data_IF_295124175890
#
_entry.id   IF_295124175890
#
_cell.length_a   1.000
_cell.length_b   1.000
_cell.length_c   1.000
_cell.angle_alpha   90.00
_cell.angle_beta   90.00
_cell.angle_gamma   90.00
#
_symmetry.space_group_name_H-M   'P 1'
#
loop_
_entity.id
_entity.type
_entity.pdbx_description
1 polymer ?
#
# COMPACT_ATOMS: atom_id res chain seq x y z
N UNK A 1 28.98 53.39 -56.24
CA UNK A 1 27.82 52.44 -55.50
C UNK A 1 28.27 52.63 -53.96
N UNK A 2 28.53 53.61 -53.24
CA UNK A 2 28.67 52.85 -52.06
C UNK A 2 27.38 52.25 -50.92
N UNK A 3 27.78 51.11 -50.28
CA UNK A 3 26.90 50.84 -49.61
C UNK A 3 26.69 50.84 -48.57
N UNK A 4 25.49 51.42 -47.74
CA UNK A 4 25.12 51.91 -46.70
C UNK A 4 25.44 51.19 -45.38
N UNK A 5 26.42 52.01 -44.27
CA UNK A 5 26.37 51.69 -43.11
C UNK A 5 25.24 51.60 -41.86
N UNK A 6 25.18 50.71 -41.33
CA UNK A 6 24.61 51.62 -39.67
C UNK A 6 24.15 49.40 -39.26
N UNK A 7 25.25 49.04 -38.42
CA UNK A 7 25.56 49.15 -37.19
C UNK A 7 24.47 49.70 -36.31
N UNK A 8 23.91 49.00 -35.21
CA UNK A 8 24.35 48.25 -34.05
C UNK A 8 23.73 47.07 -33.39
N UNK A 9 23.54 46.22 -32.87
CA UNK A 9 23.16 45.04 -31.99
C UNK A 9 22.57 46.25 -30.61
N UNK A 10 21.63 45.92 -30.16
CA UNK A 10 21.54 46.05 -28.72
C UNK A 10 20.21 45.52 -27.73
N UNK A 11 21.00 44.71 -27.36
CA UNK A 11 20.75 43.83 -26.60
C UNK A 11 21.07 44.17 -25.31
N UNK A 12 20.57 44.87 -24.96
CA UNK A 12 21.23 45.31 -23.46
C UNK A 12 19.22 45.22 -22.36
N UNK A 13 19.20 43.98 -22.13
CA UNK A 13 18.19 43.57 -21.39
C UNK A 13 18.95 43.75 -19.80
N UNK A 14 18.54 45.20 -19.24
CA UNK A 14 18.71 45.44 -18.15
C UNK A 14 17.73 44.64 -17.33
N UNK A 15 17.94 43.72 -16.65
CA UNK A 15 17.57 43.11 -15.76
C UNK A 15 17.94 43.76 -14.74
N UNK A 16 16.56 44.79 -13.97
CA UNK A 16 16.90 45.67 -12.67
C UNK A 16 16.70 44.82 -11.87
N UNK A 17 17.94 44.22 -10.80
CA UNK A 17 17.91 43.66 -9.92
C UNK A 17 17.14 44.20 -8.82
N UNK A 18 15.74 43.89 -8.31
CA UNK A 18 15.26 43.75 -7.46
C UNK A 18 15.30 43.09 -5.71
N UNK A 19 15.75 43.74 -4.80
CA UNK A 19 16.17 42.93 -3.55
C UNK A 19 14.94 42.33 -3.16
N UNK A 20 14.02 42.85 -3.52
CA UNK A 20 12.75 41.99 -2.52
C UNK A 20 12.48 40.99 -3.66
N UNK A 21 12.38 40.90 -4.17
CA UNK A 21 12.20 39.52 -4.94
C UNK A 21 12.98 38.19 -5.05
N UNK A 22 14.17 38.30 -4.68
CA UNK A 22 15.42 37.43 -3.80
C UNK A 22 14.71 36.74 -2.68
N UNK A 23 14.29 37.83 -1.47
CA UNK A 23 13.91 36.95 -0.76
C UNK A 23 12.73 36.23 -0.75
N UNK A 24 11.83 36.33 -1.75
CA UNK A 24 10.98 35.81 -1.99
C UNK A 24 11.39 33.91 -3.05
N UNK A 25 12.46 34.35 -4.15
CA UNK A 25 13.05 32.87 -4.49
C UNK A 25 13.63 32.25 -3.47
N UNK A 26 14.37 32.56 -2.85
CA UNK A 26 14.65 31.88 -1.62
C UNK A 26 13.69 30.99 -0.38
N UNK A 27 13.06 31.92 -0.20
CA UNK A 27 11.65 30.87 0.04
C UNK A 27 10.87 30.18 0.10
N UNK A 28 10.78 30.68 -1.58
CA UNK A 28 10.65 29.42 -2.14
C UNK A 28 11.18 28.14 -2.27
N UNK A 29 12.40 27.94 -2.50
CA UNK A 29 13.75 27.10 -2.54
C UNK A 29 13.49 26.41 -1.03
N UNK A 30 13.27 27.38 0.10
CA UNK A 30 13.18 26.66 0.75
C UNK A 30 12.24 25.16 1.81
N UNK A 31 10.96 26.03 0.79
CA UNK A 31 9.73 25.30 1.25
C UNK A 31 9.62 23.73 0.51
N UNK A 32 10.51 23.79 -1.01
CA UNK A 32 9.99 23.04 -1.79
C UNK A 32 11.32 22.09 -1.49
N UNK A 33 12.80 22.49 -0.62
CA UNK A 33 13.86 21.57 -0.96
C UNK A 33 14.05 20.95 0.78
N UNK A 34 13.30 21.12 1.28
CA UNK A 34 13.12 20.67 2.85
C UNK A 34 11.88 18.78 2.78
N UNK A 35 11.79 18.48 1.93
CA UNK A 35 11.15 17.53 1.96
C UNK A 35 11.62 16.21 1.47
N UNK A 36 12.40 15.75 2.75
CA UNK A 36 12.89 14.18 2.33
C UNK A 36 12.00 13.44 1.86
N UNK A 37 12.16 13.46 0.77
CA UNK A 37 10.70 12.17 -0.15
C UNK A 37 11.89 10.81 0.48
N UNK A 38 12.08 10.01 1.52
CA UNK A 38 12.26 9.33 1.31
C UNK A 38 11.83 8.00 -0.09
N UNK A 39 12.17 7.55 -0.91
CA UNK A 39 11.99 5.99 -1.66
C UNK A 39 12.67 5.34 -1.32
N UNK A 40 11.78 4.25 -0.11
CA UNK A 40 12.53 3.10 -0.03
C UNK A 40 11.70 1.65 -1.10
N UNK A 41 12.90 1.93 -2.21
CA UNK A 41 12.40 0.95 -2.85
C UNK A 41 12.27 -0.60 -2.55
N UNK A 42 11.83 -1.82 -2.82
CA UNK A 42 11.77 -3.02 -2.80
C UNK A 42 13.51 -3.68 -2.30
N UNK A 43 14.38 -2.63 -3.37
CA UNK A 43 15.70 -3.84 -2.99
C UNK A 43 16.33 -3.59 -1.47
N UNK A 44 15.70 -2.57 -0.31
CA UNK A 44 16.34 -2.84 0.76
C UNK A 44 15.28 -3.38 1.78
N UNK A 45 14.13 -4.44 1.21
CA UNK A 45 13.52 -5.11 2.02
C UNK A 45 14.04 -6.49 2.31
N UNK A 46 13.75 -6.70 3.80
CA UNK A 46 14.01 -8.05 4.30
C UNK A 46 13.23 -8.94 3.49
N UNK A 47 13.96 -10.60 3.33
CA UNK A 47 13.30 -11.63 2.17
C UNK A 47 12.52 -11.78 2.75
N UNK A 48 11.53 -12.13 3.94
CA UNK A 48 10.17 -11.76 4.98
C UNK A 48 9.60 -11.15 4.18
N UNK A 49 9.33 -9.92 4.13
CA UNK A 49 8.58 -8.83 3.81
C UNK A 49 8.41 -9.01 2.30
N UNK A 50 9.44 -9.75 0.85
CA UNK A 50 9.24 -10.00 -0.29
C UNK A 50 8.07 -11.30 -0.28
N UNK A 51 8.52 -12.29 0.40
CA UNK A 51 7.68 -13.06 0.64
C UNK A 51 6.64 -13.08 0.93
N UNK A 52 6.28 -12.51 2.70
CA UNK A 52 4.52 -11.78 3.33
C UNK A 52 4.32 -11.23 2.00
N UNK A 53 4.52 -9.83 1.02
CA UNK A 53 4.03 -9.57 -0.38
C UNK A 53 3.35 -10.46 -1.38
N UNK A 54 4.42 -11.58 -1.85
CA UNK A 54 3.81 -11.96 -2.72
C UNK A 54 2.52 -13.11 -2.29
N UNK A 55 2.67 -13.59 -0.91
CA UNK A 55 1.45 -14.56 -0.15
C UNK A 55 0.31 -13.48 -0.47
N UNK A 56 0.32 -12.51 0.13
CA UNK A 56 -0.68 -11.00 0.29
C UNK A 56 -1.17 -11.11 -1.45
N UNK A 57 -0.27 -10.67 -1.98
CA UNK A 57 -0.66 -10.60 -3.55
C UNK A 57 -0.70 -11.55 -4.62
N UNK A 58 -0.83 -12.43 -4.16
CA UNK A 58 -1.29 -13.51 -5.13
C UNK A 58 -0.49 -13.78 -6.29
N UNK A 59 1.18 -13.56 -6.20
CA UNK A 59 2.21 -13.85 -6.71
C UNK A 59 2.59 -12.29 -7.74
N UNK A 60 2.35 -11.50 -6.95
CA UNK A 60 2.32 -10.18 -8.20
C UNK A 60 3.88 -9.92 -9.07
N UNK A 61 4.03 -9.36 -9.95
CA UNK A 61 5.19 -9.69 -10.92
C UNK A 61 6.19 -9.08 -9.93
N UNK A 62 5.85 -7.61 -8.99
CA UNK A 62 7.40 -7.18 -9.20
C UNK A 62 7.92 -7.89 -7.28
N UNK A 63 7.32 -8.33 -6.60
CA UNK A 63 7.96 -8.58 -5.68
C UNK A 63 8.17 -10.31 -6.11
N UNK A 64 7.60 -10.78 -7.11
CA UNK A 64 8.40 -12.24 -7.81
C UNK A 64 9.48 -12.14 -8.27
N UNK A 65 9.83 -11.12 -9.44
CA UNK A 65 10.95 -10.67 -10.05
C UNK A 65 11.99 -10.44 -8.73
N UNK A 66 11.57 -9.74 -7.66
CA UNK A 66 12.93 -9.43 -6.44
C UNK A 66 13.34 -10.64 -5.28
N UNK A 67 12.22 -11.91 -5.52
CA UNK A 67 12.71 -12.64 -5.52
C UNK A 67 13.24 -13.62 -5.72
N UNK A 68 13.46 -13.29 -7.01
CA UNK A 68 14.01 -14.12 -8.05
C UNK A 68 15.38 -13.69 -8.10
N UNK A 69 15.58 -12.42 -8.32
CA UNK A 69 16.62 -11.62 -8.14
C UNK A 69 17.61 -11.91 -7.34
N UNK A 70 17.40 -12.22 -5.45
CA UNK A 70 17.56 -12.44 -4.48
C UNK A 70 18.08 -14.33 -4.60
N UNK A 71 17.60 -15.22 -5.49
CA UNK A 71 17.43 -16.32 -5.18
C UNK A 71 16.76 -17.02 -4.27
N UNK A 72 15.34 -16.33 -3.66
CA UNK A 72 14.68 -17.12 -2.38
C UNK A 72 13.66 -17.59 -3.42
N UNK A 73 12.90 -18.52 -2.17
CA UNK A 73 11.60 -18.95 -2.52
C UNK A 73 10.55 -18.43 -1.19
N UNK A 74 9.60 -18.79 -1.74
CA UNK A 74 8.29 -18.23 -1.00
C UNK A 74 7.32 -19.26 -1.03
N UNK A 75 7.63 -19.96 0.05
CA UNK A 75 6.59 -20.99 0.80
C UNK A 75 5.69 -20.43 1.82
N UNK A 76 4.40 -20.42 1.51
CA UNK A 76 3.35 -19.61 2.22
C UNK A 76 4.02 -18.66 3.31
N UNK A 77 4.88 -17.76 2.80
CA UNK A 77 5.44 -16.30 3.20
C UNK A 77 6.48 -16.41 3.87
N UNK A 78 7.31 -17.56 3.82
CA UNK A 78 8.56 -17.65 4.15
C UNK A 78 9.52 -17.63 3.64
N UNK A 79 10.61 -16.93 3.37
CA UNK A 79 11.72 -16.89 2.37
C UNK A 79 12.52 -18.18 3.19
N UNK A 80 13.38 -19.08 1.75
CA UNK A 80 14.15 -20.10 1.72
C UNK A 80 14.99 -19.68 0.80
N UNK A 81 16.63 -19.76 1.03
CA UNK A 81 17.60 -19.71 -0.02
C UNK A 81 17.44 -20.92 -0.60
N UNK A 82 17.45 -20.81 -2.10
CA UNK A 82 17.01 -21.76 -3.67
C UNK A 82 18.98 -21.61 -3.35
N UNK A 83 19.52 -23.03 -2.73
CA UNK A 83 20.30 -23.31 -3.31
C UNK A 83 20.48 -24.47 -5.07
N UNK A 84 21.17 -24.06 -5.34
CA UNK A 84 21.87 -24.41 -7.04
C UNK A 84 21.39 -26.21 -6.62
N UNK A 85 20.89 -26.89 -7.29
CA UNK A 85 20.70 -28.05 -8.01
C UNK A 85 19.39 -29.00 -8.24
N UNK A 86 19.14 -29.45 -9.67
CA UNK A 86 18.13 -30.19 -9.79
C UNK A 86 16.89 -30.87 -9.43
N UNK A 87 16.20 -30.70 -10.27
CA UNK A 87 15.01 -31.31 -10.88
C UNK A 87 14.52 -32.80 -10.12
N UNK A 88 13.93 -33.26 -9.22
CA UNK A 88 13.30 -34.52 -9.20
C UNK A 88 12.13 -34.45 -8.76
N UNK A 89 11.08 -34.98 -9.55
CA UNK A 89 9.86 -35.57 -9.31
C UNK A 89 9.78 -36.58 -8.04
N UNK A 90 8.61 -37.33 -7.35
CA UNK A 90 7.72 -38.09 -7.37
C UNK A 90 7.97 -38.17 -5.44
N UNK A 91 6.68 -38.03 -4.97
CA UNK A 91 5.50 -38.39 -4.01
C UNK A 91 6.03 -39.14 -2.57
N UNK A 92 4.46 -38.54 -2.01
CA UNK A 92 3.29 -39.66 -1.28
C UNK A 92 4.14 -39.91 0.21
N UNK A 93 3.97 -39.67 1.13
CA UNK A 93 2.65 -40.51 2.14
C UNK A 93 2.16 -39.88 3.78
N UNK A 94 1.36 -39.64 4.18
CA UNK A 94 0.91 -40.34 5.29
C UNK A 94 1.42 -39.35 6.66
N UNK A 95 0.90 -39.44 8.06
CA UNK A 95 -0.28 -39.43 8.69
C UNK A 95 -0.60 -38.67 10.01
N UNK A 96 -1.54 -38.07 10.10
CA UNK A 96 -2.50 -37.84 11.64
C UNK A 96 -1.89 -38.82 12.60
N UNK A 97 -1.90 -37.51 13.77
CA UNK A 97 -2.36 -37.80 15.22
C UNK A 97 -2.47 -36.78 16.12
N UNK A 98 -3.55 -36.40 16.81
CA UNK A 98 -3.73 -35.67 18.09
C UNK A 98 -2.48 -35.51 19.12
N UNK A 99 -3.12 -34.57 19.60
CA UNK A 99 -3.23 -34.87 21.32
C UNK A 99 -3.27 -33.39 21.93
N UNK A 100 -4.61 -33.57 22.68
CA UNK A 100 -4.84 -32.26 23.77
C UNK A 100 -4.50 -32.80 25.32
N UNK A 101 -4.14 -31.88 25.38
CA UNK A 101 -4.04 -31.82 26.99
C UNK A 101 -4.53 -30.36 27.98
N UNK A 102 -5.62 -30.47 28.20
CA UNK A 102 -6.00 -29.10 28.80
C UNK A 102 -5.50 -28.75 30.16
N UNK A 103 -4.82 -27.55 30.63
CA UNK A 103 -4.24 -27.35 32.15
C UNK A 103 -5.52 -26.01 32.19
N UNK A 104 -6.29 -26.28 32.97
CA UNK A 104 -7.50 -24.36 33.51
C UNK A 104 -6.42 -23.93 34.46
N UNK A 105 -6.49 -22.56 33.84
CA UNK A 105 -6.07 -21.76 34.67
C UNK A 105 -6.89 -20.31 34.53
N UNK A 106 -7.75 -20.13 35.51
CA UNK A 106 -8.45 -18.81 35.61
C UNK A 106 -8.44 -17.69 34.77
N UNK A 107 -8.90 -17.29 34.06
CA UNK A 107 -8.96 -15.97 33.28
C UNK A 107 -8.94 -14.70 33.87
N UNK A 108 -7.57 -14.47 33.76
CA UNK A 108 -6.86 -12.47 34.08
C UNK A 108 -7.66 -12.07 33.19
N UNK A 109 -9.00 -11.26 33.29
CA UNK A 109 -9.63 -10.58 32.56
C UNK A 109 -8.45 -9.81 31.53
N UNK A 110 -7.77 -10.08 31.22
CA UNK A 110 -7.06 -8.71 29.80
C UNK A 110 -7.99 -8.22 29.06
N UNK A 111 -8.62 -6.89 29.18
CA UNK A 111 -9.43 -5.98 28.34
C UNK A 111 -8.11 -6.14 26.68
N UNK A 112 -9.02 -7.47 26.25
CA UNK A 112 -8.44 -7.69 24.78
C UNK A 112 -8.47 -6.55 24.10
N UNK A 113 -8.20 -6.04 23.61
CA UNK A 113 -8.32 -4.99 22.49
C UNK A 113 -8.93 -5.46 21.77
N UNK A 114 -10.00 -5.16 21.62
CA UNK A 114 -11.31 -6.19 20.08
C UNK A 114 -11.15 -5.31 18.67
N UNK A 115 -10.80 -5.72 17.98
CA UNK A 115 -10.60 -5.08 16.84
C UNK A 115 -12.21 -4.86 15.84
N UNK A 116 -12.51 -4.21 15.62
CA UNK A 116 -14.45 -3.96 14.60
C UNK A 116 -14.36 -3.55 13.06
N UNK A 117 -14.59 -4.40 12.69
CA UNK A 117 -15.10 -3.80 11.45
C UNK A 117 -16.81 -3.23 11.19
N UNK A 118 -16.42 -2.27 10.69
CA UNK A 118 -17.13 -0.65 10.37
C UNK A 118 -17.27 -0.43 9.12
N UNK A 119 -18.90 -0.44 8.81
CA UNK A 119 -19.16 -0.10 7.24
C UNK A 119 -18.93 0.98 7.30
N UNK A 120 -18.80 1.64 6.14
CA UNK A 120 -18.59 3.31 5.57
C UNK A 120 -20.26 3.49 5.72
N UNK A 121 -20.24 5.18 6.38
CA UNK A 121 -21.94 5.72 5.67
C UNK A 121 -21.74 6.71 4.50
N UNK A 122 -20.69 7.20 4.14
CA UNK A 122 -20.88 7.95 2.84
C UNK A 122 -21.51 6.56 1.95
N UNK A 123 -22.43 6.96 1.27
CA UNK A 123 -23.08 5.95 -0.07
C UNK A 123 -22.11 6.08 -1.11
N UNK A 124 -21.72 6.83 -1.29
CA UNK A 124 -20.37 6.87 -2.90
C UNK A 124 -19.05 5.96 -2.17
N UNK A 125 -19.07 5.76 -0.51
CA UNK A 125 -17.84 4.76 0.09
C UNK A 125 -18.14 3.26 -0.38
N UNK A 126 -18.00 3.12 -1.59
CA UNK A 126 -18.37 1.69 -2.51
C UNK A 126 -16.92 1.16 -3.12
N UNK A 127 -16.58 -0.22 -2.51
CA UNK A 127 -16.03 -0.96 -3.05
C UNK A 127 -16.18 -1.02 -4.77
N UNK A 128 -15.10 -1.92 -6.07
CA UNK A 128 -15.09 -1.48 -7.15
C UNK A 128 -16.12 -3.10 -7.27
N UNK A 129 -16.70 -4.00 -6.52
CA UNK A 129 -18.01 -4.50 -6.47
C UNK A 129 -19.26 -3.82 -6.60
N UNK A 130 -19.23 -3.02 -6.41
CA UNK A 130 -20.27 -2.05 -6.19
C UNK A 130 -21.18 -2.28 -4.18
N UNK A 131 -20.48 -2.74 -3.93
CA UNK A 131 -20.99 -3.34 -1.59
C UNK A 131 -20.08 -1.65 -1.62
N UNK A 132 -21.05 -1.20 -0.73
CA UNK A 132 -20.48 -0.46 0.51
C UNK A 132 -19.18 -0.69 1.47
N UNK A 133 -18.13 -0.10 1.44
CA UNK A 133 -16.87 0.05 2.23
C UNK A 133 -16.65 -0.47 3.37
N UNK A 134 -16.13 -1.58 3.53
CA UNK A 134 -15.38 -1.49 5.08
C UNK A 134 -14.24 -1.06 5.97
N UNK A 135 -14.03 -0.65 6.59
CA UNK A 135 -12.52 -0.75 7.20
C UNK A 135 -12.57 -1.75 8.81
N UNK A 136 -11.26 -1.72 9.51
CA UNK A 136 -11.39 -2.78 10.28
C UNK A 136 -10.76 -1.67 11.58
N UNK A 137 -11.21 -1.20 12.86
CA UNK A 137 -10.77 -0.60 13.99
C UNK A 137 -10.35 -1.26 15.25
N UNK A 138 -9.19 -1.49 15.75
CA UNK A 138 -8.38 -1.43 16.40
C UNK A 138 -8.60 -0.51 17.54
N UNK A 139 -9.22 0.01 18.78
CA UNK A 139 -8.99 0.58 19.59
C UNK A 139 -8.09 0.58 21.04
N UNK A 140 -7.43 1.70 21.36
CA UNK A 140 -6.64 1.44 22.51
C UNK A 140 -6.84 2.71 23.47
N UNK A 141 -5.87 2.45 24.96
CA UNK A 141 -6.19 3.41 25.74
C UNK A 141 -5.45 4.67 25.29
N UNK A 142 -5.03 5.19 24.33
CA UNK A 142 -3.98 6.55 23.92
C UNK A 142 -4.86 6.96 22.89
N UNK A 143 -4.23 8.18 22.85
CA UNK A 143 -4.60 9.03 21.47
C UNK A 143 -3.89 9.07 20.19
N UNK A 144 -2.94 8.00 20.23
CA UNK A 144 -1.96 7.89 18.92
C UNK A 144 -2.73 6.77 18.35
N UNK A 145 -3.01 7.58 16.80
CA UNK A 145 -3.72 6.40 15.84
C UNK A 145 -2.44 6.37 14.17
N UNK A 146 -2.81 5.26 14.13
CA UNK A 146 -1.87 5.03 12.38
C UNK A 146 -3.20 4.54 11.71
N UNK A 147 -3.12 5.07 10.76
CA UNK A 147 -3.99 4.57 9.49
C UNK A 147 -3.07 3.52 8.50
N UNK A 148 -4.22 2.31 8.13
CA UNK A 148 -2.87 1.28 7.67
C UNK A 148 -3.54 1.43 5.76
N UNK A 149 -3.05 1.75 5.29
CA UNK A 149 -3.26 1.22 3.39
C UNK A 149 -2.65 0.20 2.46
N UNK A 150 -3.27 -0.95 2.72
CA UNK A 150 -2.13 -1.93 1.90
C UNK A 150 -2.43 -1.08 0.58
N UNK A 151 -0.94 -1.85 -0.02
CA UNK A 151 -0.91 -1.49 -1.47
C UNK A 151 -1.79 -2.73 -2.43
N UNK A 152 -2.44 -2.83 -3.23
CA UNK A 152 -2.98 -3.10 -4.60
C UNK A 152 -2.79 -2.64 -5.73
N UNK A 153 -1.78 -1.89 -5.86
CA UNK A 153 -1.57 -1.34 -7.54
C UNK A 153 -2.74 -0.78 -8.47
N UNK A 154 -2.54 -0.47 -9.16
CA UNK A 154 -3.69 0.20 -9.79
C UNK A 154 -4.35 -0.56 -11.46
N UNK A 155 -5.44 -0.31 -11.33
CA UNK A 155 -6.46 -0.73 -12.91
C UNK A 155 -6.61 0.47 -13.66
N UNK A 156 -5.23 1.04 -14.41
CA UNK A 156 -5.25 1.44 -15.79
C UNK A 156 -6.10 1.66 -16.93
N UNK A 157 -6.64 0.61 -17.26
CA UNK A 157 -8.12 0.14 -17.84
C UNK A 157 -8.59 -0.52 -17.34
N UNK A 158 -9.86 -0.90 -18.74
CA UNK A 158 -10.92 -2.37 -18.22
C UNK A 158 -9.94 -3.94 -18.16
N UNK A 159 -9.24 -3.97 -18.99
CA UNK A 159 -8.56 -5.34 -19.11
C UNK A 159 -7.43 -5.59 -17.76
N UNK A 160 -6.72 -4.09 -17.36
CA UNK A 160 -5.72 -4.58 -16.68
C UNK A 160 -7.06 -4.66 -14.85
N UNK A 161 -8.13 -4.37 -15.32
CA UNK A 161 -9.78 -4.16 -14.18
C UNK A 161 -10.03 -5.63 -13.74
N UNK A 162 -10.27 -6.31 -15.45
CA UNK A 162 -10.47 -7.70 -15.32
C UNK A 162 -9.54 -8.72 -14.63
N UNK A 163 -8.14 -8.32 -15.16
CA UNK A 163 -7.77 -9.65 -14.58
C UNK A 163 -6.87 -9.29 -13.62
N UNK A 164 -7.63 -8.82 -12.60
CA UNK A 164 -7.35 -8.68 -10.95
C UNK A 164 -8.00 -9.59 -9.89
N UNK A 165 -7.34 -9.94 -9.20
CA UNK A 165 -8.03 -10.77 -8.26
C UNK A 165 -9.30 -10.32 -7.17
N UNK A 166 -10.11 -10.94 -7.37
CA UNK A 166 -11.62 -10.56 -6.75
C UNK A 166 -11.43 -9.87 -5.23
N UNK A 167 -10.79 -10.51 -4.55
CA UNK A 167 -10.42 -9.52 -2.94
C UNK A 167 -9.77 -8.39 -3.47
N UNK A 168 -9.38 -7.98 -4.74
CA UNK A 168 -8.97 -6.40 -5.00
C UNK A 168 -10.04 -5.09 -5.53
N UNK A 169 -10.88 -6.24 -5.51
CA UNK A 169 -12.32 -5.60 -6.07
C UNK A 169 -13.16 -5.56 -5.03
N UNK A 170 -13.72 -6.08 -3.73
CA UNK A 170 -14.60 -6.14 -2.76
C UNK A 170 -13.89 -6.06 -1.53
N UNK A 171 -14.69 -6.15 -0.59
CA UNK A 171 -14.26 -6.09 0.69
C UNK A 171 -13.41 -7.29 1.40
N UNK A 172 -12.50 -6.53 2.55
CA UNK A 172 -11.80 -7.67 3.29
C UNK A 172 -12.40 -7.92 4.41
N UNK A 173 -12.07 -9.20 5.01
CA UNK A 173 -12.44 -9.63 6.26
C UNK A 173 -12.24 -8.83 7.53
N UNK A 174 -12.68 -9.00 8.42
CA UNK A 174 -12.14 -8.41 9.74
C UNK A 174 -10.25 -8.58 10.04
N UNK A 175 -10.01 -8.06 10.18
CA UNK A 175 -8.39 -7.52 9.84
C UNK A 175 -7.44 -7.86 11.37
N UNK A 176 -6.65 -8.66 11.02
CA UNK A 176 -5.92 -9.02 12.66
C UNK A 176 -4.71 -8.40 12.73
N UNK A 177 -4.95 -7.64 13.76
CA UNK A 177 -3.59 -6.47 13.88
C UNK A 177 -2.48 -7.36 15.24
N UNK A 178 -3.33 -8.46 15.26
CA UNK A 178 -2.17 -9.05 16.31
C UNK A 178 -1.29 -10.05 15.45
N UNK A 179 -0.83 -9.74 14.21
CA UNK A 179 -0.06 -10.94 13.42
C UNK A 179 1.10 -11.06 13.97
N UNK A 180 2.19 -11.58 14.51
CA UNK A 180 3.41 -11.50 14.85
C UNK A 180 4.33 -11.53 12.85
N UNK A 181 5.25 -10.24 13.60
CA UNK A 181 6.16 -10.13 12.24
C UNK A 181 5.42 -8.95 11.60
N UNK A 182 4.61 -8.58 11.68
CA UNK A 182 4.09 -7.41 11.18
C UNK A 182 4.26 -5.71 11.80
N UNK A 183 4.18 -4.88 11.03
CA UNK A 183 4.45 -3.79 12.01
C UNK A 183 3.14 -3.09 12.67
N UNK A 184 1.65 -4.07 12.46
CA UNK A 184 0.46 -3.77 13.79
C UNK A 184 1.03 -4.17 15.33
N UNK A 185 2.15 -4.97 15.25
CA UNK A 185 2.14 -5.36 16.37
C UNK A 185 2.72 -4.70 17.08
N UNK A 186 4.21 -3.65 16.32
CA UNK A 186 5.04 -2.79 16.95
C UNK A 186 4.48 -1.40 17.18
N UNK A 187 3.15 -1.20 16.35
CA UNK A 187 2.18 -0.05 16.81
C UNK A 187 1.41 -0.59 17.86
N UNK A 188 1.00 -1.65 18.00
CA UNK A 188 0.25 -1.83 19.00
C UNK A 188 0.71 -2.17 20.62
N UNK A 189 1.96 -2.18 20.51
CA UNK A 189 3.25 -1.69 21.81
C UNK A 189 3.82 -1.01 21.95
N UNK A 190 3.84 0.31 20.80
CA UNK A 190 3.64 1.61 21.42
C UNK A 190 2.20 2.06 21.50
N UNK A 191 1.23 1.26 21.99
CA UNK A 191 -0.06 1.85 22.51
C UNK A 191 -0.57 2.74 21.17
N UNK A 192 -0.62 2.26 20.04
CA UNK A 192 -1.17 3.32 19.14
C UNK A 192 -3.16 2.14 18.78
N UNK A 193 -3.91 3.17 18.75
CA UNK A 193 -5.43 2.58 18.03
C UNK A 193 -4.79 2.42 16.39
N UNK A 194 -5.27 1.38 15.77
CA UNK A 194 -5.31 1.39 14.31
C UNK A 194 -6.57 1.23 13.65
N UNK A 195 -6.62 1.79 12.59
CA UNK A 195 -7.05 1.70 11.34
C UNK A 195 -6.82 0.95 10.24
N UNK A 196 -7.47 0.19 9.60
CA UNK A 196 -7.43 -0.66 8.66
C UNK A 196 -8.32 -0.29 7.67
N UNK A 197 -7.68 0.49 6.27
CA UNK A 197 -8.85 0.42 5.60
C UNK A 197 -8.08 -0.68 4.28
N UNK A 198 -8.93 -1.33 4.07
CA UNK A 198 -8.41 -2.61 2.69
C UNK A 198 -8.84 -1.63 1.16
N UNK A 199 -8.18 -2.25 0.57
CA UNK A 199 -7.67 -2.28 -0.85
C UNK A 199 -8.46 -2.29 -1.31
N UNK A 200 -9.85 -1.87 -1.62
CA UNK A 200 -11.13 -2.47 -2.67
C UNK A 200 -11.21 -1.38 -3.76
N UNK A 201 -10.38 -0.26 -4.20
CA UNK A 201 -11.00 0.48 -5.29
C UNK A 201 -10.18 0.89 -6.27
N UNK A 202 -9.31 -0.45 -6.64
CA UNK A 202 -8.61 -0.22 -7.50
C UNK A 202 -7.44 0.95 -8.42
N UNK A 203 -7.41 1.92 -7.36
CA UNK A 203 -7.09 3.17 -7.96
C UNK A 203 -6.11 3.72 -6.80
N UNK A 204 -5.73 2.54 -5.76
CA UNK A 204 -4.87 3.39 -4.86
C UNK A 204 -5.31 4.61 -3.86
N UNK A 205 -5.96 4.37 -3.37
CA UNK A 205 -7.55 5.06 -2.71
C UNK A 205 -7.25 6.33 -3.01
N UNK A 206 -7.23 6.52 -4.74
CA UNK A 206 -7.70 7.47 -5.53
C UNK A 206 -9.29 7.03 -6.11
N UNK A 207 -9.14 8.25 -7.07
CA UNK A 207 -10.43 8.62 -7.90
C UNK A 207 -12.23 8.21 -6.80
N UNK A 208 -13.17 9.03 -7.28
CA UNK A 208 -14.19 9.70 -6.88
C UNK A 208 -15.12 9.40 -8.59
N UNK A 209 -15.33 8.38 -8.85
CA UNK A 209 -15.77 8.05 -10.11
C UNK A 209 -16.20 6.82 -11.00
N UNK A 210 -17.28 6.62 -11.94
CA UNK A 210 -17.19 5.61 -11.88
C UNK A 210 -16.37 5.24 -13.61
N UNK A 211 -15.81 3.70 -13.78
CA UNK A 211 -15.72 3.19 -15.35
C UNK A 211 -16.40 2.22 -15.64
N UNK A 212 -16.36 2.89 -16.89
CA UNK A 212 -17.43 1.94 -18.03
C UNK A 212 -16.27 0.37 -17.96
N UNK A 213 -17.06 -0.78 -17.95
CA UNK A 213 -16.34 -2.13 -18.13
C UNK A 213 -17.66 -2.82 -18.54
N UNK A 214 -17.62 -3.31 -19.86
CA UNK A 214 -18.34 -4.73 -20.54
C UNK A 214 -19.61 -3.86 -19.97
N UNK A 215 -19.76 -2.63 -20.41
CA UNK A 215 -21.11 -1.82 -20.48
C UNK A 215 -22.09 -1.89 -19.18
N UNK A 216 -20.95 -1.85 -17.97
CA UNK A 216 -21.32 -1.68 -16.73
C UNK A 216 -20.92 -0.83 -16.18
N UNK A 217 -21.36 0.50 -15.35
CA UNK A 217 -20.87 1.00 -14.35
C UNK A 217 -20.21 0.49 -13.07
N UNK A 218 -18.63 0.68 -13.29
CA UNK A 218 -17.53 -0.25 -12.01
C UNK A 218 -16.65 1.13 -10.87
N UNK A 219 -17.65 1.32 -10.05
CA UNK A 219 -16.80 2.22 -9.09
C UNK A 219 -15.63 2.48 -8.61
N UNK A 220 -15.14 3.46 -8.45
CA UNK A 220 -13.96 3.55 -8.14
C UNK A 220 -13.52 4.77 -7.61
N UNK A 221 -14.12 4.54 -6.00
CA UNK A 221 -13.90 5.62 -5.23
C UNK A 221 -12.99 5.80 -3.75
N UNK A 222 -11.92 5.32 -4.24
CA UNK A 222 -11.01 5.27 -3.10
C UNK A 222 -10.64 6.22 -2.52
N UNK A 223 -11.53 8.13 -2.91
CA UNK A 223 -10.80 9.22 -2.09
C UNK A 223 -12.20 8.87 -1.46
N UNK A 224 -13.58 8.66 -1.56
CA UNK A 224 -14.68 8.60 -0.45
C UNK A 224 -14.55 7.86 0.50
N UNK A 225 -13.85 6.63 0.08
CA UNK A 225 -14.13 5.46 1.35
C UNK A 225 -12.76 6.34 2.33
N UNK A 226 -11.82 6.75 1.71
CA UNK A 226 -10.85 7.29 2.69
C UNK A 226 -11.57 8.58 3.53
N UNK A 227 -12.08 9.67 2.97
CA UNK A 227 -13.19 10.65 3.80
C UNK A 227 -14.24 10.54 4.23
N UNK A 228 -14.74 9.08 4.74
CA UNK A 228 -16.10 8.84 5.31
C UNK A 228 -15.64 8.70 6.89
#
# INVERSE_FOLDING_TARGET
>A
NQPPSHIKRNLDSKLTYNPSMKKLFLLLLLSLGLTSISYAGIEGWPDSSVCMWLKSNSGASVPLKEAKKRGISCKDGVATKISPTTVSTKSISVTTSSTSSSASSTPKISNKKVATLIKTTDPNALCSNGEQATYTVKRGSTNKWAVIMPGGGIAGNADTYRNRHDGLKGNDVLHNFDAEGHIEKDLSDRGYNMVWIPYCSNLAYQGNHDVMIDGKKVPFRGRAIVKD
#
